data_IF_223846221373
#
_entry.id   IF_223846221373
#
_cell.length_a   1.000
_cell.length_b   1.000
_cell.length_c   1.000
_cell.angle_alpha   90.00
_cell.angle_beta   90.00
_cell.angle_gamma   90.00
#
_symmetry.space_group_name_H-M   'P 1'
#
loop_
_entity.id
_entity.type
_entity.pdbx_description
1 polymer ?
#
# COMPACT_ATOMS: atom_id res chain seq x y z
N UNK A 1 -31.66 24.80 -31.71
CA UNK A 1 -32.51 25.89 -30.55
C UNK A 1 -32.74 27.43 -31.09
N UNK A 2 -33.05 27.90 -31.36
CA UNK A 2 -32.75 29.55 -32.06
C UNK A 2 -31.90 30.03 -31.08
N UNK A 3 -30.65 31.41 -31.13
CA UNK A 3 -29.92 31.53 -30.43
C UNK A 3 -30.57 33.01 -29.85
N UNK A 4 -30.44 33.52 -28.86
CA UNK A 4 -30.69 34.70 -27.78
C UNK A 4 -29.70 35.45 -27.21
N UNK A 5 -29.79 37.15 -27.20
CA UNK A 5 -28.97 37.43 -26.38
C UNK A 5 -28.56 37.18 -25.16
N UNK A 6 -27.18 37.40 -24.95
CA UNK A 6 -26.47 36.77 -23.90
C UNK A 6 -26.58 35.35 -23.29
N UNK A 7 -26.64 34.72 -24.75
CA UNK A 7 -26.45 33.07 -24.50
C UNK A 7 -24.80 33.03 -24.24
N UNK A 8 -24.58 31.71 -23.56
CA UNK A 8 -23.08 31.87 -23.26
C UNK A 8 -22.66 30.60 -24.81
N UNK A 9 -21.28 31.25 -25.06
CA UNK A 9 -21.17 29.58 -26.10
C UNK A 9 -21.11 28.70 -25.37
N UNK A 10 -21.46 27.42 -26.29
CA UNK A 10 -22.00 25.68 -25.72
C UNK A 10 -20.45 25.61 -24.98
N UNK A 11 -20.18 24.60 -23.87
CA UNK A 11 -18.93 24.31 -23.80
C UNK A 11 -18.05 23.42 -24.65
N UNK A 12 -17.92 23.80 -25.94
CA UNK A 12 -17.12 23.01 -26.52
C UNK A 12 -15.75 23.19 -27.46
N UNK A 13 -14.88 24.01 -25.87
CA UNK A 13 -13.91 23.43 -25.83
C UNK A 13 -13.08 21.62 -25.95
N UNK A 14 -12.04 21.74 -26.58
CA UNK A 14 -11.51 20.46 -26.58
C UNK A 14 -12.24 19.37 -25.49
N UNK A 15 -12.23 18.16 -25.50
CA UNK A 15 -12.32 17.26 -24.73
C UNK A 15 -11.39 17.47 -23.85
N UNK A 16 -11.42 18.27 -22.41
CA UNK A 16 -9.94 18.59 -21.89
C UNK A 16 -10.64 19.48 -21.18
N UNK A 17 -11.34 20.50 -20.73
CA UNK A 17 -11.45 21.42 -20.73
C UNK A 17 -10.80 21.80 -19.04
N UNK A 18 -9.74 22.70 -18.49
CA UNK A 18 -8.90 22.59 -17.60
C UNK A 18 -9.49 24.16 -17.07
N UNK A 19 -10.14 25.06 -17.56
CA UNK A 19 -10.31 26.36 -17.29
C UNK A 19 -10.93 26.23 -15.69
N UNK A 20 -11.26 25.41 -15.28
CA UNK A 20 -12.03 25.48 -13.59
C UNK A 20 -11.00 24.26 -13.07
N UNK A 21 -10.55 24.15 -13.55
CA UNK A 21 -8.95 23.38 -12.47
C UNK A 21 -8.62 24.17 -11.07
N UNK A 22 -9.21 24.67 -10.10
CA UNK A 22 -8.57 25.39 -9.80
C UNK A 22 -7.10 24.79 -8.51
N UNK A 23 -7.21 23.88 -8.69
CA UNK A 23 -5.72 22.87 -7.62
C UNK A 23 -5.57 21.21 -8.05
N UNK A 24 -6.83 21.05 -8.38
CA UNK A 24 -6.69 19.43 -9.50
C UNK A 24 -6.49 18.42 -8.66
N UNK A 25 -6.93 18.55 -7.41
CA UNK A 25 -6.63 17.19 -6.34
C UNK A 25 -7.84 16.08 -6.15
N UNK A 26 -8.91 16.92 -7.33
CA UNK A 26 -10.25 15.96 -7.28
C UNK A 26 -9.76 15.46 -8.77
N UNK A 27 -8.70 15.61 -9.82
CA UNK A 27 -9.26 15.57 -11.17
C UNK A 27 -8.49 14.33 -11.40
N UNK A 28 -8.65 13.06 -11.70
CA UNK A 28 -8.30 12.15 -12.22
C UNK A 28 -7.43 11.74 -13.39
N UNK A 29 -7.37 13.13 -13.97
CA UNK A 29 -6.33 13.54 -15.04
C UNK A 29 -4.66 13.62 -14.91
N UNK A 30 -4.95 14.57 -12.74
CA UNK A 30 -4.06 14.70 -12.06
C UNK A 30 -3.40 14.11 -11.76
N UNK A 31 -4.14 13.30 -10.67
CA UNK A 31 -3.89 12.58 -9.76
C UNK A 31 -3.93 11.02 -10.04
N UNK A 32 -4.48 10.20 -11.40
CA UNK A 32 -4.09 9.10 -11.35
C UNK A 32 -2.72 8.75 -11.94
N UNK A 33 -2.06 9.55 -12.91
CA UNK A 33 -0.47 9.58 -13.24
C UNK A 33 0.57 9.59 -12.13
N UNK A 34 0.28 10.20 -11.10
CA UNK A 34 1.22 10.42 -10.28
C UNK A 34 0.92 9.68 -9.12
N UNK A 35 -0.07 9.02 -8.81
CA UNK A 35 -0.73 8.06 -8.12
C UNK A 35 -0.15 6.75 -8.60
N UNK A 36 0.29 6.39 -9.98
CA UNK A 36 0.47 5.14 -10.68
C UNK A 36 2.03 5.03 -10.27
N UNK A 37 2.37 6.55 -10.74
CA UNK A 37 4.20 6.44 -10.11
C UNK A 37 4.60 6.17 -8.81
N UNK A 38 3.71 6.58 -7.75
CA UNK A 38 4.16 6.57 -6.81
C UNK A 38 3.87 4.99 -5.94
N UNK A 39 2.95 4.58 -6.55
CA UNK A 39 2.43 3.15 -6.66
C UNK A 39 3.93 2.35 -6.95
N UNK A 40 4.07 2.54 -8.44
CA UNK A 40 5.13 1.36 -9.01
C UNK A 40 6.75 1.69 -8.45
N UNK A 41 6.62 3.23 -7.50
CA UNK A 41 8.25 3.15 -6.93
C UNK A 41 7.91 2.53 -5.57
N UNK A 42 6.93 2.03 -4.86
CA UNK A 42 6.86 1.24 -3.72
C UNK A 42 7.17 -0.49 -4.51
N UNK A 43 6.14 -0.84 -5.04
CA UNK A 43 6.35 -2.36 -5.80
C UNK A 43 7.33 -2.54 -6.23
N UNK A 44 8.03 -1.93 -6.63
CA UNK A 44 9.70 -2.34 -7.41
C UNK A 44 10.59 -2.22 -5.76
N UNK A 45 10.44 -2.02 -4.48
CA UNK A 45 11.09 -2.32 -3.63
C UNK A 45 11.33 -3.91 -3.03
N UNK A 46 11.92 -4.89 -2.83
CA UNK A 46 11.52 -5.91 -2.35
C UNK A 46 11.24 -6.08 -1.17
N UNK A 47 11.31 -4.85 -0.39
CA UNK A 47 11.01 -5.20 1.39
C UNK A 47 9.24 -4.76 1.08
N UNK A 48 8.67 -4.63 -0.06
CA UNK A 48 7.51 -4.31 0.11
C UNK A 48 6.97 -5.11 -1.07
N UNK A 49 6.89 -5.89 -1.83
CA UNK A 49 7.03 -7.00 -2.50
C UNK A 49 5.45 -8.04 -2.22
N UNK A 50 5.04 -8.29 -1.33
CA UNK A 50 3.99 -8.81 -1.24
C UNK A 50 3.03 -7.54 -1.22
N UNK A 51 3.15 -6.57 -1.61
CA UNK A 51 1.65 -5.61 -1.85
C UNK A 51 1.51 -5.81 -3.29
N UNK A 52 2.17 -6.39 -4.29
CA UNK A 52 1.89 -6.94 -5.54
C UNK A 52 0.47 -7.96 -5.83
N UNK A 53 0.33 -8.34 -4.15
CA UNK A 53 -0.92 -9.79 -4.36
C UNK A 53 -2.39 -8.40 -4.45
N UNK A 54 -2.64 -9.23 -5.72
CA UNK A 54 -3.87 -8.47 -5.86
C UNK A 54 -5.05 -7.88 -4.71
N UNK A 55 -5.17 -8.76 -3.50
CA UNK A 55 -5.66 -8.44 -2.78
C UNK A 55 -5.39 -6.73 -1.76
N UNK A 56 -4.33 -6.50 -1.99
CA UNK A 56 -3.64 -5.52 -1.64
C UNK A 56 -3.95 -4.25 -2.60
N UNK A 57 -4.59 -4.68 -3.98
CA UNK A 57 -4.22 -4.06 -5.08
C UNK A 57 -5.56 -2.10 -4.82
N UNK A 58 -6.71 -2.50 -4.10
CA UNK A 58 -7.61 -1.33 -3.97
C UNK A 58 -6.99 -0.64 -2.79
N UNK A 59 -6.41 -0.87 -1.64
CA UNK A 59 -5.76 -0.48 -0.60
C UNK A 59 -4.40 0.50 -0.75
N UNK A 60 -3.77 -0.21 -1.39
CA UNK A 60 -2.34 0.51 -2.45
C UNK A 60 -2.65 1.55 -3.10
N UNK A 61 -3.92 1.48 -4.16
CA UNK A 61 -4.01 2.45 -4.75
C UNK A 61 -4.57 3.51 -3.94
N UNK A 62 -5.30 3.39 -3.28
CA UNK A 62 -6.32 4.28 -2.42
C UNK A 62 -5.35 5.37 -1.54
N UNK A 63 -4.62 4.51 -1.03
CA UNK A 63 -2.99 5.35 -0.74
C UNK A 63 -2.39 6.09 -1.68
N UNK A 64 -2.10 5.61 -2.75
CA UNK A 64 -1.40 6.24 -3.46
C UNK A 64 -1.91 7.33 -3.77
N UNK A 65 -3.18 7.35 -4.21
CA UNK A 65 -4.35 8.86 -4.62
C UNK A 65 -4.11 9.75 -3.42
N UNK A 66 -3.99 9.62 -2.08
CA UNK A 66 -3.90 10.34 -1.12
C UNK A 66 -2.47 10.48 -1.07
N UNK A 67 -1.32 9.82 -0.99
CA UNK A 67 -0.16 10.52 -1.01
C UNK A 67 -0.04 11.45 -2.82
N UNK A 68 -0.60 11.58 -3.88
CA UNK A 68 -0.67 12.26 -5.11
C UNK A 68 -1.40 13.56 -4.79
N UNK A 69 -2.60 13.38 -3.92
CA UNK A 69 -3.29 14.37 -3.53
C UNK A 69 -2.80 15.29 -2.70
N UNK A 70 -1.69 14.89 -1.65
CA UNK A 70 -0.84 15.11 -0.85
C UNK A 70 0.08 16.79 -1.49
N UNK A 71 0.74 15.56 -2.21
CA UNK A 71 1.74 16.75 -3.11
C UNK A 71 1.42 17.85 -3.66
N UNK A 72 0.05 17.55 -4.93
CA UNK A 72 -0.86 18.70 -5.45
C UNK A 72 -1.18 19.69 -4.99
N UNK A 73 -1.33 19.01 -3.83
CA UNK A 73 -2.29 20.28 -2.76
C UNK A 73 -1.12 21.17 -1.76
N UNK A 74 -0.04 20.40 -1.85
CA UNK A 74 1.45 21.23 -1.25
C UNK A 74 1.99 22.22 -2.01
N UNK A 75 1.88 21.24 -3.15
CA UNK A 75 2.48 22.76 -4.42
C UNK A 75 1.46 23.35 -4.93
N UNK A 76 0.68 23.67 -5.29
CA UNK A 76 -0.60 24.86 -4.94
C UNK A 76 -0.23 25.74 -3.64
N UNK A 77 -0.44 24.66 -2.60
CA UNK A 77 -0.35 26.36 -1.24
C UNK A 77 1.43 27.20 -1.68
N UNK A 78 2.45 26.04 -2.11
CA UNK A 78 3.60 26.78 -1.87
C UNK A 78 3.60 27.70 -3.03
N UNK A 79 3.01 27.94 -4.31
CA UNK A 79 2.97 28.56 -5.27
C UNK A 79 1.66 30.23 -4.84
N UNK A 80 0.81 29.08 -4.02
CA UNK A 80 -0.01 30.73 -3.24
C UNK A 80 0.77 31.13 -2.13
N UNK A 81 1.59 30.56 -1.40
CA UNK A 81 2.43 31.42 -0.73
C UNK A 81 3.56 32.55 -1.58
N UNK A 82 4.24 31.84 -2.18
CA UNK A 82 5.13 32.60 -3.15
C UNK A 82 4.23 33.86 -3.88
N UNK A 83 3.49 33.83 -4.27
CA UNK A 83 2.61 35.30 -4.81
C UNK A 83 1.92 35.66 -3.92
N UNK A 84 2.07 35.66 -2.23
CA UNK A 84 1.50 36.44 -1.15
C UNK A 84 2.53 36.88 -0.57
N UNK A 85 4.18 36.64 -1.06
CA UNK A 85 5.47 36.65 -0.25
C UNK A 85 4.96 36.38 1.34
N UNK A 86 4.49 35.81 1.72
CA UNK A 86 4.19 35.82 3.59
C UNK A 86 4.35 34.05 4.07
N UNK A 87 4.73 33.29 3.19
CA UNK A 87 4.96 31.92 3.70
C UNK A 87 3.68 31.10 3.61
N UNK A 88 2.53 31.65 3.52
CA UNK A 88 1.56 30.75 3.82
C UNK A 88 0.15 30.46 2.74
N UNK A 89 -0.03 32.11 2.07
CA UNK A 89 -0.74 32.50 0.88
C UNK A 89 -1.72 33.35 1.56
N UNK A 90 -2.74 33.99 0.75
CA UNK A 90 -3.73 34.65 0.63
C UNK A 90 -4.65 33.95 1.70
N UNK A 91 -4.82 33.75 3.24
CA UNK A 91 -6.13 33.13 3.64
C UNK A 91 -7.38 33.66 3.58
N UNK A 92 -7.73 34.98 3.02
CA UNK A 92 -8.82 36.01 2.87
C UNK A 92 -9.23 34.93 1.75
N UNK A 93 -8.94 34.32 0.84
CA UNK A 93 -9.19 33.50 -0.17
C UNK A 93 -9.64 32.13 0.22
N UNK A 94 -10.86 32.32 -0.17
CA UNK A 94 -11.78 31.03 0.51
C UNK A 94 -10.73 29.39 -0.30
N UNK A 95 -10.42 29.82 -1.67
CA UNK A 95 -9.29 28.84 -1.72
C UNK A 95 -8.54 28.36 -1.29
N UNK A 96 -7.75 29.30 -0.75
CA UNK A 96 -6.04 28.63 -0.22
C UNK A 96 -6.67 27.87 0.99
N UNK A 97 -7.82 29.11 1.90
CA UNK A 97 -8.06 28.02 3.25
C UNK A 97 -8.73 26.55 3.16
N UNK A 98 -9.53 26.43 1.97
CA UNK A 98 -9.94 24.98 1.83
C UNK A 98 -9.14 24.31 1.17
N UNK A 99 -7.86 24.53 0.35
CA UNK A 99 -6.37 23.64 -0.01
C UNK A 99 -6.07 23.13 1.26
N UNK A 100 -6.03 23.83 2.49
CA UNK A 100 -5.21 23.45 3.80
C UNK A 100 -5.87 22.67 4.55
N UNK A 101 -7.47 22.54 3.78
CA UNK A 101 -8.76 21.99 4.99
C UNK A 101 -8.66 20.49 4.35
N UNK A 102 -8.33 20.59 2.64
CA UNK A 102 -8.30 19.37 1.87
C UNK A 102 -6.77 18.82 2.34
N UNK A 103 -5.57 19.45 2.22
CA UNK A 103 -4.19 18.80 2.54
C UNK A 103 -4.47 18.35 3.88
N UNK A 104 -4.67 18.45 4.90
CA UNK A 104 -5.14 17.85 6.44
C UNK A 104 -5.89 16.73 6.13
N UNK A 105 -6.98 16.43 5.30
CA UNK A 105 -7.70 15.09 4.91
C UNK A 105 -6.88 14.56 4.08
N UNK A 106 -5.83 14.73 3.09
CA UNK A 106 -5.20 13.69 2.35
C UNK A 106 -3.79 13.59 3.13
N UNK A 107 -3.39 14.00 4.27
CA UNK A 107 -2.31 13.69 4.64
C UNK A 107 -3.20 12.63 5.89
N UNK A 108 -3.91 12.86 6.69
CA UNK A 108 -4.45 11.85 7.76
C UNK A 108 -4.75 10.65 6.80
N UNK A 109 -5.46 10.44 5.56
CA UNK A 109 -5.43 9.18 4.78
C UNK A 109 -3.76 8.80 4.20
N UNK A 110 -3.54 9.64 4.11
CA UNK A 110 -1.77 9.22 3.38
C UNK A 110 -0.95 8.67 4.71
N UNK A 111 -1.51 8.81 5.84
CA UNK A 111 -0.51 8.23 7.00
C UNK A 111 -1.47 7.03 7.59
N UNK A 112 -2.86 6.97 6.85
CA UNK A 112 -3.67 5.98 7.76
C UNK A 112 -3.03 4.77 6.64
N UNK A 113 -3.42 5.16 5.45
CA UNK A 113 -2.84 3.79 4.44
C UNK A 113 -1.11 3.32 4.27
N UNK A 114 -0.47 4.41 4.77
CA UNK A 114 0.88 3.99 5.22
C UNK A 114 0.94 3.10 6.30
N UNK A 115 0.05 3.34 7.75
CA UNK A 115 0.29 2.02 8.70
C UNK A 115 -0.26 1.23 8.09
N UNK A 116 -1.58 0.87 7.23
CA UNK A 116 -2.25 -0.25 6.95
C UNK A 116 -1.03 -1.04 6.55
N UNK A 117 -0.74 -0.87 5.23
CA UNK A 117 0.49 -0.85 4.48
C UNK A 117 1.26 -1.50 4.45
N UNK A 118 1.85 -1.16 6.44
CA UNK A 118 3.34 -1.37 6.64
C UNK A 118 4.04 -0.35 6.03
N UNK A 119 4.10 0.75 5.82
CA UNK A 119 4.94 1.61 4.60
C UNK A 119 5.49 2.57 5.89
N UNK A 120 5.17 2.48 6.86
CA UNK A 120 5.79 3.67 7.98
C UNK A 120 6.99 2.15 8.87
N UNK A 121 7.86 3.07 9.64
CA UNK A 121 9.36 2.04 10.15
C UNK A 121 8.67 1.18 11.42
N UNK A 122 7.85 1.64 11.89
CA UNK A 122 7.14 1.18 13.31
C UNK A 122 6.62 0.06 13.15
N UNK A 123 5.59 0.03 11.81
CA UNK A 123 4.52 -0.64 11.29
C UNK A 123 5.69 -1.84 10.35
N UNK A 124 6.52 -1.59 9.46
CA UNK A 124 7.65 -2.72 8.69
C UNK A 124 8.38 -3.42 10.16
N UNK A 125 8.65 -2.93 11.15
CA UNK A 125 9.07 -3.83 12.53
C UNK A 125 8.13 -4.69 12.82
N UNK A 126 7.14 -4.19 13.20
CA UNK A 126 5.73 -4.79 13.69
C UNK A 126 5.45 -5.85 12.72
N UNK A 127 5.26 -5.90 11.59
CA UNK A 127 5.43 -7.02 10.11
C UNK A 127 6.82 -7.81 10.51
N UNK A 128 8.39 -7.79 10.62
CA UNK A 128 8.94 -8.28 10.38
C UNK A 128 8.95 -9.18 11.56
N UNK A 129 8.76 -8.75 12.74
CA UNK A 129 8.46 -9.09 14.21
C UNK A 129 7.74 -10.78 13.90
N UNK A 130 6.45 -9.90 13.67
CA UNK A 130 5.60 -11.10 13.41
C UNK A 130 5.52 -12.04 12.76
N UNK A 131 6.53 -11.98 11.37
CA UNK A 131 6.84 -13.05 10.15
C UNK A 131 8.11 -13.58 11.01
N UNK A 132 8.71 -13.10 11.63
CA UNK A 132 9.79 -13.55 12.14
C UNK A 132 10.05 -14.81 13.34
N UNK A 133 8.29 -14.60 14.11
CA UNK A 133 8.17 -15.14 15.38
C UNK A 133 7.38 -16.50 14.71
N UNK A 134 6.81 -16.28 13.53
CA UNK A 134 5.89 -17.47 12.99
C UNK A 134 6.89 -18.81 11.88
N UNK A 135 8.37 -17.78 11.50
CA UNK A 135 9.14 -18.66 11.20
C UNK A 135 10.15 -19.48 12.06
N UNK A 136 10.34 -19.04 13.33
CA UNK A 136 10.40 -19.54 14.53
C UNK A 136 9.87 -21.09 14.82
N UNK A 137 8.37 -21.02 14.76
CA UNK A 137 7.02 -21.92 15.41
C UNK A 137 7.18 -22.73 14.26
N UNK A 138 7.13 -22.54 12.99
CA UNK A 138 7.33 -23.65 11.98
C UNK A 138 8.09 -24.24 12.28
N UNK A 139 9.72 -23.86 12.31
CA UNK A 139 11.04 -24.46 12.26
C UNK A 139 10.61 -25.49 13.29
N UNK A 140 10.58 -24.81 14.66
CA UNK A 140 9.96 -25.78 15.97
C UNK A 140 9.30 -26.59 15.72
N UNK A 141 8.05 -27.22 15.12
CA UNK A 141 6.91 -27.92 14.77
C UNK A 141 7.83 -28.93 13.79
N UNK A 142 8.37 -28.58 12.89
CA UNK A 142 8.86 -29.38 11.42
C UNK A 142 10.38 -30.08 12.61
N UNK A 143 10.74 -29.74 13.48
CA UNK A 143 12.07 -30.26 14.15
C UNK A 143 11.35 -31.42 14.98
N UNK A 144 10.26 -31.21 15.66
CA UNK A 144 9.71 -32.02 16.09
C UNK A 144 9.19 -32.98 15.91
N UNK A 145 8.50 -32.76 14.64
CA UNK A 145 8.16 -33.51 13.74
C UNK A 145 9.44 -34.41 13.28
N UNK A 146 10.17 -34.35 12.79
CA UNK A 146 11.45 -35.30 12.27
C UNK A 146 11.84 -36.13 13.63
N UNK A 147 12.09 -35.57 15.12
CA UNK A 147 12.33 -36.53 15.70
C UNK A 147 11.74 -37.37 16.12
N UNK A 148 10.20 -37.16 15.94
CA UNK A 148 9.53 -38.32 16.09
C UNK A 148 9.70 -39.42 15.10
N UNK A 149 9.63 -39.12 13.88
CA UNK A 149 10.30 -39.79 12.49
C UNK A 149 10.77 -40.55 12.39
N UNK A 150 11.82 -39.95 13.07
CA UNK A 150 13.29 -40.91 14.09
C UNK A 150 13.40 -41.99 14.54
N UNK A 151 12.63 -41.15 15.49
CA UNK A 151 12.08 -42.56 16.85
C UNK A 151 11.44 -43.44 16.42
N UNK A 152 10.47 -43.49 15.64
CA UNK A 152 9.19 -44.12 14.95
C UNK A 152 10.51 -45.30 14.30
N UNK A 153 11.01 -45.01 13.02
CA UNK A 153 11.69 -45.56 12.18
C UNK A 153 12.73 -46.33 13.27
N UNK A 154 13.52 -45.98 14.10
CA UNK A 154 15.00 -46.58 15.09
C UNK A 154 13.50 -47.79 15.54
N UNK A 155 12.66 -47.51 16.54
CA UNK A 155 11.97 -48.58 16.95
C UNK A 155 11.13 -49.70 16.19
N UNK A 156 10.59 -49.24 14.61
CA UNK A 156 10.71 -50.62 13.73
C UNK A 156 11.91 -51.16 13.30
N UNK A 157 13.17 -50.23 13.25
CA UNK A 157 14.34 -50.97 12.93
C UNK A 157 14.61 -51.77 13.87
N UNK A 158 14.38 -51.73 15.14
CA UNK A 158 14.61 -52.82 16.45
C UNK A 158 13.76 -53.83 16.47
N UNK A 159 12.30 -53.70 15.94
CA UNK A 159 10.78 -54.63 16.24
C UNK A 159 11.70 -55.82 14.71
N UNK A 160 12.31 -55.51 13.76
CA UNK A 160 12.44 -56.41 12.70
C UNK A 160 13.81 -57.30 12.85
N UNK A 161 14.75 -56.67 13.98
CA UNK A 161 15.67 -57.69 13.99
C UNK A 161 15.64 -58.44 15.56
N UNK A 162 14.53 -58.46 15.91
CA UNK A 162 14.41 -59.25 16.78
C UNK A 162 12.93 -60.55 16.59
N UNK A 163 12.70 -60.31 14.82
CA UNK A 163 12.21 -61.49 14.70
C UNK A 163 12.41 -62.75 14.08
N UNK A 164 13.77 -62.45 13.80
CA UNK A 164 14.58 -63.67 13.21
C UNK A 164 15.25 -64.09 14.38
N UNK A 165 14.83 -65.38 14.79
CA UNK A 165 15.12 -66.67 15.27
C UNK A 165 14.15 -67.44 15.65
N UNK A 166 13.52 -68.91 14.85
CA UNK A 166 13.20 -69.82 15.43
C UNK A 166 11.59 -70.38 14.64
N UNK A 167 12.75 -71.29 13.24
CA UNK A 167 12.11 -72.14 12.96
C UNK A 167 12.94 -72.59 12.08
N UNK A 168 13.48 -74.51 12.13
CA UNK A 168 14.03 -75.25 11.52
C UNK A 168 15.41 -75.78 11.76
N UNK A 169 15.10 -76.10 13.13
CA UNK A 169 16.15 -77.75 13.10
C UNK A 169 15.14 -78.69 14.11
N UNK A 170 14.36 -79.51 13.91
CA UNK A 170 14.10 -81.21 14.27
C UNK A 170 13.63 -82.00 12.64
N UNK A 171 14.98 -82.77 12.50
CA UNK A 171 14.79 -84.23 12.54
C UNK A 171 14.40 -84.68 11.05
#
# INVERSE_FOLDING_TARGET
MPEFPGQRPPFDGPPGNTLALQHGAYSPRVIDPLAEEIRSSVLVDPATDYLAAPRFSPAVWAWARAEAQVQVLTEYLERAAEAAGDGVGDLDQDRVRSAYLLLHRAEARALSGRRALGLDPLAAARLGRDKAAAHVDTARLMAELHRQEQARLAAESERVDGEVVEDGESQ
#
